data_IF_603001441323
#
_entry.id   IF_603001441323
#
_cell.length_a   1.000
_cell.length_b   1.000
_cell.length_c   1.000
_cell.angle_alpha   90.00
_cell.angle_beta   90.00
_cell.angle_gamma   90.00
#
_symmetry.space_group_name_H-M   'P 1'
#
loop_
_entity.id
_entity.type
_entity.pdbx_description
1 polymer ?
#
# COMPACT_ATOMS: atom_id res chain seq x y z
N UNK A 1 -37.76 25.97 -48.76
CA UNK A 1 -37.15 25.80 -50.27
C UNK A 1 -35.17 25.88 -49.46
N UNK A 2 -35.01 24.72 -50.06
CA UNK A 2 -33.41 23.99 -50.40
C UNK A 2 -32.97 24.17 -48.84
N UNK A 3 -32.66 23.06 -48.37
CA UNK A 3 -31.32 21.85 -49.25
C UNK A 3 -30.08 22.53 -49.23
N UNK A 4 -29.49 21.67 -48.14
CA UNK A 4 -27.90 21.07 -48.30
C UNK A 4 -27.52 20.46 -47.25
N UNK A 5 -27.40 19.37 -47.23
CA UNK A 5 -26.01 19.06 -46.28
C UNK A 5 -24.55 18.82 -46.42
N UNK A 6 -23.77 18.37 -45.42
CA UNK A 6 -22.98 17.78 -45.75
C UNK A 6 -22.78 17.40 -44.07
N UNK A 7 -22.68 15.67 -44.15
CA UNK A 7 -21.27 14.95 -43.35
C UNK A 7 -20.66 15.10 -42.24
N UNK A 8 -21.34 13.97 -41.42
CA UNK A 8 -20.76 13.61 -40.55
C UNK A 8 -19.12 13.23 -40.46
N UNK A 9 -18.59 13.61 -39.21
CA UNK A 9 -17.08 13.27 -39.08
C UNK A 9 -16.98 12.07 -37.70
N UNK A 10 -16.91 11.10 -37.82
CA UNK A 10 -16.46 10.13 -36.74
C UNK A 10 -15.01 9.67 -36.41
N UNK A 11 -14.84 10.81 -34.90
CA UNK A 11 -13.23 10.77 -34.52
C UNK A 11 -13.09 9.00 -34.05
N UNK A 12 -12.62 8.16 -34.90
CA UNK A 12 -12.03 7.42 -34.78
C UNK A 12 -10.46 6.68 -34.11
N UNK A 13 -10.12 6.84 -33.40
CA UNK A 13 -8.75 6.61 -32.45
C UNK A 13 -8.23 5.92 -32.92
N UNK A 14 -6.99 5.86 -33.78
CA UNK A 14 -6.24 4.21 -34.16
C UNK A 14 -5.20 3.88 -33.64
N UNK A 15 -5.12 2.89 -33.40
CA UNK A 15 -4.34 1.92 -32.41
C UNK A 15 -3.46 1.53 -33.40
N UNK A 16 -2.35 2.27 -33.47
CA UNK A 16 -1.18 1.29 -34.15
C UNK A 16 0.21 1.38 -33.62
N UNK A 17 0.29 0.30 -32.54
CA UNK A 17 1.52 -0.28 -32.50
C UNK A 17 1.84 -2.07 -33.27
N UNK A 18 1.91 -1.35 -34.44
CA UNK A 18 2.52 -2.66 -35.08
C UNK A 18 3.75 -2.68 -34.91
N UNK A 19 4.65 -3.50 -34.86
CA UNK A 19 6.52 -3.23 -35.10
C UNK A 19 6.74 -4.27 -36.29
N UNK A 20 6.75 -3.68 -37.20
CA UNK A 20 7.10 -4.69 -38.41
C UNK A 20 8.63 -4.99 -38.31
N UNK A 21 8.83 -6.47 -37.78
CA UNK A 21 10.43 -6.95 -38.24
C UNK A 21 11.02 -6.35 -40.11
N UNK A 22 11.66 -6.14 -40.17
CA UNK A 22 11.71 -6.01 -41.48
C UNK A 22 13.84 -6.34 -41.22
N UNK A 23 14.08 -7.19 -41.51
CA UNK A 23 15.36 -7.91 -42.21
C UNK A 23 16.12 -7.28 -43.11
N UNK A 24 17.34 -6.44 -42.79
CA UNK A 24 18.17 -5.82 -44.09
C UNK A 24 18.84 -6.33 -44.41
N UNK A 25 19.25 -7.40 -45.20
CA UNK A 25 20.32 -8.40 -45.96
C UNK A 25 21.20 -7.46 -47.01
N UNK A 26 22.30 -7.36 -46.49
CA UNK A 26 23.51 -6.50 -47.21
C UNK A 26 24.58 -7.60 -47.43
N UNK A 27 24.74 -8.02 -48.96
CA UNK A 27 25.57 -8.94 -49.15
C UNK A 27 26.73 -7.72 -49.86
N UNK A 28 28.05 -8.32 -49.86
CA UNK A 28 29.34 -8.13 -50.58
C UNK A 28 30.12 -7.53 -50.33
N UNK A 29 31.32 -7.44 -49.87
CA UNK A 29 32.89 -7.33 -50.11
C UNK A 29 33.63 -5.91 -50.15
N UNK A 30 35.21 -5.99 -49.14
CA UNK A 30 36.21 -6.05 -49.33
C UNK A 30 36.98 -6.65 -48.18
N UNK A 31 37.85 -7.17 -48.47
CA UNK A 31 39.21 -7.28 -47.95
C UNK A 31 39.81 -7.20 -46.78
N UNK A 32 40.45 -8.26 -45.89
CA UNK A 32 41.49 -8.24 -44.75
C UNK A 32 42.45 -7.30 -45.26
N UNK A 33 43.37 -6.49 -44.25
CA UNK A 33 44.49 -6.54 -43.62
C UNK A 33 45.10 -6.04 -42.54
N UNK A 34 45.97 -6.68 -41.75
CA UNK A 34 46.34 -6.93 -41.12
C UNK A 34 47.05 -5.22 -40.34
N UNK A 35 47.31 -4.82 -39.18
CA UNK A 35 48.83 -4.99 -38.24
C UNK A 35 48.37 -3.78 -36.85
N UNK A 36 48.91 -4.28 -36.38
CA UNK A 36 49.47 -3.29 -34.51
C UNK A 36 50.27 -1.91 -35.19
N UNK A 37 49.90 -0.73 -34.52
CA UNK A 37 50.21 -0.40 -33.38
C UNK A 37 49.99 1.18 -33.38
N UNK A 38 50.00 1.92 -32.41
CA UNK A 38 50.01 2.99 -31.51
C UNK A 38 49.71 4.41 -32.46
N UNK A 39 48.20 4.71 -32.23
CA UNK A 39 48.60 6.77 -31.34
C UNK A 39 47.61 7.21 -30.23
N UNK A 40 48.15 6.95 -29.05
CA UNK A 40 47.24 8.04 -28.15
C UNK A 40 47.15 9.67 -28.84
N UNK A 41 45.73 9.76 -29.03
CA UNK A 41 45.08 11.33 -29.27
C UNK A 41 44.23 11.14 -29.94
N UNK A 42 42.86 11.02 -29.05
CA UNK A 42 41.49 11.53 -29.11
C UNK A 42 41.08 11.31 -28.30
N UNK A 43 40.54 11.78 -27.09
CA UNK A 43 39.93 11.48 -25.89
C UNK A 43 38.16 12.47 -26.75
N UNK A 44 37.67 11.88 -27.24
CA UNK A 44 36.15 11.86 -27.50
C UNK A 44 35.28 11.24 -26.84
N UNK A 45 34.66 12.29 -25.52
CA UNK A 45 33.29 12.37 -24.77
C UNK A 45 32.87 11.75 -25.68
N UNK A 46 31.95 10.61 -25.61
CA UNK A 46 30.60 10.31 -26.66
C UNK A 46 29.55 9.85 -25.63
N UNK A 47 28.76 10.92 -24.96
CA UNK A 47 27.53 10.65 -23.98
C UNK A 47 27.09 9.35 -24.63
N UNK A 48 27.06 8.61 -24.57
CA UNK A 48 26.54 7.09 -24.79
C UNK A 48 24.82 7.30 -23.51
N UNK A 49 23.88 7.00 -23.96
CA UNK A 49 22.83 7.18 -23.96
C UNK A 49 22.33 5.87 -24.11
N UNK A 50 22.91 5.02 -23.01
CA UNK A 50 22.75 3.37 -22.74
C UNK A 50 22.28 2.91 -21.85
N UNK A 51 21.05 2.54 -21.76
CA UNK A 51 20.36 1.52 -20.89
C UNK A 51 20.89 1.31 -19.69
N UNK A 52 20.14 1.86 -18.65
CA UNK A 52 19.96 1.07 -17.28
C UNK A 52 18.97 0.08 -17.52
N UNK A 53 19.60 -0.91 -18.48
CA UNK A 53 18.78 -2.52 -18.32
C UNK A 53 19.78 -2.97 -16.64
N UNK A 54 19.15 -3.18 -15.95
CA UNK A 54 19.79 -3.94 -14.76
C UNK A 54 19.36 -5.59 -15.74
N UNK A 55 20.70 -6.20 -15.55
CA UNK A 55 20.41 -7.61 -15.89
C UNK A 55 20.03 -8.43 -15.13
N UNK A 56 18.85 -8.72 -14.94
CA UNK A 56 18.34 -9.77 -13.79
C UNK A 56 18.47 -10.96 -14.71
N UNK A 57 18.99 -11.39 -15.39
CA UNK A 57 18.76 -12.88 -16.20
C UNK A 57 20.59 -13.79 -15.78
N UNK A 58 21.12 -13.60 -14.50
CA UNK A 58 21.40 -14.61 -14.02
C UNK A 58 21.45 -15.73 -13.00
N UNK A 59 20.50 -16.05 -12.59
CA UNK A 59 20.09 -17.37 -11.67
C UNK A 59 18.95 -18.53 -12.00
N UNK A 60 18.85 -18.85 -13.07
CA UNK A 60 18.45 -20.05 -13.29
C UNK A 60 17.79 -20.60 -13.96
N UNK A 61 19.18 -21.56 -14.71
CA UNK A 61 19.17 -22.71 -15.53
C UNK A 61 18.57 -23.92 -15.33
N UNK A 62 17.11 -24.25 -15.71
CA UNK A 62 16.81 -25.21 -15.60
C UNK A 62 15.69 -25.03 -16.61
N UNK A 63 15.95 -26.30 -17.36
CA UNK A 63 15.37 -26.21 -18.75
C UNK A 63 13.87 -26.82 -18.24
N UNK A 64 12.53 -26.67 -17.88
CA UNK A 64 11.24 -26.51 -18.44
C UNK A 64 11.07 -25.70 -19.35
N UNK A 65 10.08 -26.82 -20.31
CA UNK A 65 9.33 -26.37 -21.30
C UNK A 65 8.17 -24.99 -20.54
N UNK A 66 8.89 -23.71 -21.11
CA UNK A 66 7.91 -22.41 -20.18
C UNK A 66 6.51 -22.34 -21.11
N UNK A 67 5.44 -22.79 -20.38
CA UNK A 67 4.11 -22.84 -20.61
C UNK A 67 3.80 -21.36 -20.97
N UNK A 68 2.73 -21.00 -22.19
CA UNK A 68 2.53 -19.80 -23.01
C UNK A 68 2.47 -18.60 -22.31
N UNK A 69 1.66 -19.30 -20.98
CA UNK A 69 1.31 -18.03 -19.92
C UNK A 69 2.36 -17.84 -18.97
N UNK A 70 3.37 -18.17 -19.22
CA UNK A 70 4.42 -17.41 -18.56
C UNK A 70 5.26 -15.95 -18.43
N UNK A 71 4.53 -15.44 -19.59
CA UNK A 71 4.88 -13.91 -20.03
C UNK A 71 4.26 -13.16 -19.27
N UNK A 72 2.65 -13.22 -19.01
CA UNK A 72 1.77 -12.20 -18.09
C UNK A 72 1.84 -12.29 -16.61
N UNK A 73 3.08 -12.81 -16.44
CA UNK A 73 3.24 -12.97 -14.47
C UNK A 73 4.18 -11.98 -14.32
N UNK A 74 3.98 -11.18 -13.06
CA UNK A 74 4.72 -10.63 -12.85
C UNK A 74 6.30 -11.12 -12.14
N UNK A 75 7.24 -10.54 -12.62
CA UNK A 75 8.54 -10.81 -11.80
C UNK A 75 8.82 -11.31 -10.51
N UNK A 76 8.42 -10.88 -9.80
CA UNK A 76 8.18 -10.69 -8.43
C UNK A 76 7.05 -12.33 -7.99
N UNK A 77 7.46 -12.63 -7.32
CA UNK A 77 6.86 -13.94 -6.74
C UNK A 77 5.65 -13.72 -5.65
N UNK A 78 6.24 -12.45 -5.17
CA UNK A 78 4.67 -12.29 -3.76
C UNK A 78 3.73 -11.22 -4.60
N UNK A 79 4.35 -10.77 -5.72
CA UNK A 79 2.96 -9.92 -6.32
C UNK A 79 2.13 -11.10 -7.25
N UNK A 80 3.14 -12.08 -8.19
CA UNK A 80 2.17 -12.95 -8.49
C UNK A 80 1.58 -13.98 -7.68
N UNK A 81 1.59 -14.28 -6.48
CA UNK A 81 0.87 -15.15 -5.77
C UNK A 81 -0.45 -14.23 -5.26
N UNK A 82 -0.39 -13.11 -5.11
CA UNK A 82 -1.48 -12.41 -4.65
C UNK A 82 -2.48 -11.60 -5.75
N UNK A 83 -2.05 -11.47 -6.36
CA UNK A 83 -2.44 -10.46 -8.16
C UNK A 83 -2.92 -11.55 -9.20
N UNK A 84 -3.83 -11.32 -9.52
CA UNK A 84 -4.78 -12.01 -10.71
C UNK A 84 -4.12 -11.60 -12.16
N UNK A 85 -3.48 -12.04 -13.57
CA UNK A 85 -2.76 -11.01 -14.45
C UNK A 85 -4.61 -10.85 -15.37
N UNK A 86 -5.94 -11.62 -15.25
CA UNK A 86 -6.96 -11.60 -15.56
C UNK A 86 -7.95 -10.34 -15.26
N UNK A 87 -7.60 -10.15 -15.92
CA UNK A 87 -9.06 -8.86 -15.73
C UNK A 87 -10.76 -9.09 -16.40
N UNK A 88 -11.33 -8.62 -16.20
CA UNK A 88 -12.83 -8.61 -17.07
C UNK A 88 -12.99 -7.15 -16.45
N UNK A 89 -13.22 -6.16 -17.73
CA UNK A 89 -13.68 -5.26 -18.20
C UNK A 89 -15.14 -4.39 -17.49
N UNK A 90 -16.09 -5.57 -17.99
CA UNK A 90 -17.39 -5.44 -18.05
C UNK A 90 -17.82 -5.22 -16.47
N UNK A 91 -17.16 -5.53 -15.39
CA UNK A 91 -17.69 -5.90 -14.09
C UNK A 91 -17.62 -4.51 -13.81
N UNK A 92 -19.12 -4.41 -13.13
CA UNK A 92 -19.14 -3.07 -12.50
C UNK A 92 -18.64 -2.63 -11.05
N UNK A 93 -18.08 -1.71 -11.26
CA UNK A 93 -17.06 -0.68 -9.99
C UNK A 93 -17.56 0.82 -9.38
N UNK A 94 -18.32 1.10 -9.99
CA UNK A 94 -19.09 2.80 -9.54
C UNK A 94 -20.48 2.31 -9.51
N UNK A 95 -20.64 1.57 -8.37
CA UNK A 95 -22.72 1.37 -7.91
C UNK A 95 -22.95 2.64 -6.84
N UNK A 96 -24.01 2.92 -6.65
CA UNK A 96 -24.89 2.88 -5.55
C UNK A 96 -24.18 2.55 -3.98
N UNK A 97 -23.83 1.18 -4.39
CA UNK A 97 -23.28 0.48 -2.69
C UNK A 97 -21.84 0.81 -2.38
N UNK A 98 -21.37 1.17 -3.15
CA UNK A 98 -19.39 1.07 -3.50
C UNK A 98 -19.78 2.92 -2.74
N UNK A 99 -20.53 3.65 -3.60
CA UNK A 99 -20.06 5.41 -3.16
C UNK A 99 -20.76 5.35 -1.36
N UNK A 100 -22.12 4.61 -0.89
CA UNK A 100 -22.47 4.65 0.24
C UNK A 100 -21.38 3.80 1.11
N UNK A 101 -21.03 2.37 1.14
CA UNK A 101 -20.32 1.70 2.07
C UNK A 101 -18.73 2.90 2.30
N UNK A 102 -18.02 3.14 0.85
CA UNK A 102 -17.00 3.98 0.45
C UNK A 102 -17.27 5.19 1.77
N UNK A 103 -17.84 6.02 1.29
CA UNK A 103 -18.07 7.33 2.04
C UNK A 103 -19.05 7.31 3.60
N UNK A 104 -19.47 6.10 4.30
CA UNK A 104 -19.96 5.84 5.44
C UNK A 104 -18.23 5.10 6.10
N UNK A 105 -17.65 4.09 5.44
CA UNK A 105 -16.39 4.18 6.03
C UNK A 105 -15.16 4.89 6.38
N UNK A 106 -14.74 5.51 4.87
CA UNK A 106 -13.95 6.75 5.46
C UNK A 106 -14.43 7.69 6.01
N UNK A 107 -16.31 8.14 6.25
CA UNK A 107 -16.02 9.50 7.55
C UNK A 107 -15.89 8.54 8.91
N UNK A 108 -16.26 7.31 8.68
CA UNK A 108 -16.10 6.48 10.22
C UNK A 108 -14.45 6.59 10.72
N UNK A 109 -13.88 5.93 9.99
CA UNK A 109 -12.76 5.54 9.97
C UNK A 109 -11.44 7.02 10.43
N UNK A 110 -11.86 7.74 9.60
CA UNK A 110 -11.03 9.39 9.95
C UNK A 110 -11.18 10.19 11.03
N UNK A 111 -12.99 9.42 11.75
CA UNK A 111 -13.28 10.31 12.99
C UNK A 111 -12.44 9.29 13.87
N UNK A 112 -12.87 8.06 14.40
CA UNK A 112 -12.36 7.20 14.90
C UNK A 112 -10.67 7.80 14.96
N UNK A 113 -9.93 7.34 13.79
CA UNK A 113 -8.22 7.42 13.98
C UNK A 113 -8.04 9.04 14.36
N UNK A 114 -8.93 10.12 14.36
CA UNK A 114 -8.72 11.29 14.32
C UNK A 114 -8.81 11.07 15.82
N UNK A 115 -9.77 10.45 16.59
CA UNK A 115 -10.15 10.61 18.10
C UNK A 115 -8.86 9.94 18.99
N UNK A 116 -8.24 8.91 18.34
CA UNK A 116 -7.58 7.98 18.84
C UNK A 116 -5.73 8.40 19.27
N UNK A 117 -5.52 9.14 17.84
CA UNK A 117 -4.81 10.23 17.85
C UNK A 117 -3.38 10.87 18.92
N UNK A 118 -4.75 11.49 19.76
CA UNK A 118 -4.42 12.13 21.29
C UNK A 118 -3.86 11.22 22.26
N UNK A 119 -3.90 10.15 21.86
CA UNK A 119 -3.83 9.10 23.21
C UNK A 119 -2.10 9.38 23.08
N UNK A 120 -1.27 8.44 24.06
CA UNK A 120 -0.34 8.94 24.43
C UNK A 120 0.65 7.51 23.60
N UNK A 121 -0.03 6.31 23.02
CA UNK A 121 -0.10 5.22 22.82
C UNK A 121 -1.19 5.31 21.39
N UNK A 122 -1.16 6.04 20.07
CA UNK A 122 -2.12 6.10 18.95
C UNK A 122 -2.75 4.75 18.68
N UNK A 123 -3.88 4.35 18.99
CA UNK A 123 -5.04 3.40 17.83
C UNK A 123 -4.81 3.35 16.75
N UNK A 124 -4.43 3.16 15.94
CA UNK A 124 -4.74 2.81 14.40
C UNK A 124 -5.35 1.87 13.99
N UNK A 125 -6.66 2.07 13.46
CA UNK A 125 -7.91 1.13 12.91
C UNK A 125 -7.44 1.05 11.10
N UNK A 126 -6.87 0.03 11.15
CA UNK A 126 -6.06 -0.38 9.76
C UNK A 126 -7.65 -0.57 8.77
N UNK A 127 -7.14 0.16 7.08
CA UNK A 127 -7.75 -0.56 6.57
C UNK A 127 -8.90 -1.70 6.24
N UNK A 128 -7.93 -2.92 6.60
CA UNK A 128 -8.22 -4.25 6.74
C UNK A 128 -10.00 -4.65 7.35
N UNK A 129 -10.30 -3.74 8.78
CA UNK A 129 -11.64 -4.11 8.90
C UNK A 129 -12.26 -2.97 8.29
N UNK A 130 -11.85 -1.99 7.02
CA UNK A 130 -13.06 -1.62 6.18
C UNK A 130 -13.44 -2.47 4.95
N UNK A 131 -12.18 -3.13 4.83
CA UNK A 131 -12.31 -4.30 3.83
C UNK A 131 -13.26 -5.41 4.23
N UNK A 132 -13.12 -5.75 5.49
CA UNK A 132 -13.43 -7.14 6.02
C UNK A 132 -15.05 -6.60 6.49
N UNK A 133 -15.40 -5.82 7.13
CA UNK A 133 -17.33 -5.28 7.50
C UNK A 133 -17.37 -5.23 5.70
N UNK A 134 -16.70 -4.19 4.87
CA UNK A 134 -17.37 -3.92 3.45
C UNK A 134 -17.87 -5.11 2.69
N UNK A 135 -17.03 -6.46 2.98
CA UNK A 135 -17.57 -7.47 1.68
C UNK A 135 -18.80 -8.47 2.11
N UNK A 136 -19.10 -8.19 4.17
CA UNK A 136 -19.85 -8.48 4.59
C UNK A 136 -21.66 -7.82 4.52
N UNK A 137 -21.16 -6.05 4.67
CA UNK A 137 -22.38 -5.67 4.61
C UNK A 137 -22.80 -5.12 2.91
N UNK A 138 -21.61 -5.40 2.02
CA UNK A 138 -21.54 -5.61 0.54
C UNK A 138 -22.33 -6.22 0.04
N UNK A 139 -22.29 -7.82 0.19
CA UNK A 139 -23.01 -9.17 0.05
C UNK A 139 -24.69 -9.23 0.50
N UNK A 140 -24.73 -8.44 1.76
CA UNK A 140 -26.06 -8.35 2.50
C UNK A 140 -26.89 -7.42 1.69
N UNK A 141 -26.22 -5.92 0.79
CA UNK A 141 -26.52 -4.95 0.41
C UNK A 141 -27.13 -5.07 -0.93
N UNK A 142 -25.92 -6.44 -1.85
CA UNK A 142 -26.77 -6.99 -2.92
C UNK A 142 -27.98 -7.97 -2.82
N UNK A 143 -28.32 -8.98 -1.35
CA UNK A 143 -29.48 -9.40 -1.21
C UNK A 143 -30.69 -8.55 -1.05
N UNK A 144 -30.55 -7.32 -0.55
CA UNK A 144 -31.85 -6.60 -0.14
C UNK A 144 -31.68 -5.28 -1.12
N UNK A 145 -31.23 -4.76 -1.93
CA UNK A 145 -31.35 -3.53 -2.53
C UNK A 145 -32.18 -4.03 -3.82
N UNK A 146 -33.32 -3.23 -4.40
CA UNK A 146 -33.99 -3.22 -5.40
C UNK A 146 -33.00 -3.36 -6.68
N UNK A 147 -33.24 -4.25 -7.68
CA UNK A 147 -32.66 -4.58 -9.03
C UNK A 147 -33.93 -3.54 -10.43
N UNK A 148 -34.45 -2.55 -9.34
CA UNK A 148 -35.64 -2.16 -10.58
C UNK A 148 -34.49 -0.72 -11.52
N UNK A 149 -34.74 -0.72 -12.68
CA UNK A 149 -34.25 0.48 -13.34
C UNK A 149 -35.12 1.35 -12.99
N UNK A 150 -34.35 2.44 -12.61
CA UNK A 150 -35.40 3.71 -11.80
C UNK A 150 -34.39 4.97 -13.38
N UNK A 151 -35.63 5.97 -13.75
CA UNK A 151 -35.22 6.61 -15.03
C UNK A 151 -35.57 7.71 -14.39
N UNK A 152 -34.38 9.08 -14.22
CA UNK A 152 -34.56 10.45 -14.29
C UNK A 152 -33.91 10.88 -15.48
N UNK A 153 -35.11 11.54 -16.12
CA UNK A 153 -34.52 12.38 -17.20
C UNK A 153 -34.49 11.31 -18.28
N UNK A 154 -32.65 11.86 -18.65
CA UNK A 154 -32.49 11.12 -19.44
C UNK A 154 -31.41 9.90 -18.93
N UNK A 155 -31.18 9.54 -17.94
CA UNK A 155 -30.30 8.61 -16.74
C UNK A 155 -30.86 7.29 -16.33
N UNK A 156 -30.79 6.13 -16.80
CA UNK A 156 -30.89 5.19 -16.00
C UNK A 156 -29.91 4.46 -15.04
N UNK A 157 -30.38 4.60 -14.11
CA UNK A 157 -29.63 4.16 -12.28
C UNK A 157 -30.40 2.70 -12.07
N UNK A 158 -29.34 2.32 -11.48
CA UNK A 158 -30.14 1.06 -10.44
C UNK A 158 -29.18 0.96 -9.08
N UNK A 159 -30.04 0.40 -8.04
CA UNK A 159 -29.21 0.29 -6.79
C UNK A 159 -28.61 -0.49 -6.38
N UNK A 160 -28.68 -2.00 -7.46
CA UNK A 160 -28.38 -2.66 -7.67
C UNK A 160 -28.09 -3.63 -9.02
N UNK A 161 -26.93 -3.30 -9.25
CA UNK A 161 -26.59 -3.54 -10.78
C UNK A 161 -26.08 -5.01 -10.97
N UNK A 162 -26.26 -6.45 -9.73
CA UNK A 162 -26.14 -7.49 -9.35
C UNK A 162 -25.11 -7.84 -8.64
N UNK A 163 -24.60 -9.04 -8.68
CA UNK A 163 -23.37 -9.48 -7.29
C UNK A 163 -22.59 -8.73 -7.08
N UNK A 164 -22.29 -8.75 -5.42
CA UNK A 164 -21.46 -7.60 -5.04
C UNK A 164 -20.09 -8.51 -5.78
N UNK A 165 -19.37 -7.35 -6.51
CA UNK A 165 -18.00 -7.71 -7.11
C UNK A 165 -16.71 -7.60 -6.62
N UNK A 166 -15.31 -8.17 -6.67
CA UNK A 166 -14.10 -7.42 -6.12
C UNK A 166 -13.98 -6.13 -6.92
N UNK A 167 -14.31 -5.74 -7.97
CA UNK A 167 -14.16 -4.39 -8.17
C UNK A 167 -14.76 -3.21 -6.99
N UNK A 168 -16.07 -3.87 -6.99
CA UNK A 168 -17.22 -2.56 -6.39
C UNK A 168 -16.18 -2.67 -4.63
N UNK A 169 -15.74 -3.73 -4.05
CA UNK A 169 -15.29 -4.03 -3.31
C UNK A 169 -13.89 -3.27 -2.97
N UNK A 170 -13.44 -3.36 -3.85
CA UNK A 170 -11.74 -2.48 -4.34
C UNK A 170 -12.06 -1.46 -4.16
N UNK A 171 -13.20 -0.45 -4.86
CA UNK A 171 -13.22 1.65 -4.96
C UNK A 171 -13.35 1.28 -3.18
N UNK A 172 -14.35 0.62 -3.14
CA UNK A 172 -14.71 1.01 -1.30
C UNK A 172 -13.77 1.01 -0.08
N UNK A 173 -12.78 0.06 -0.81
CA UNK A 173 -11.25 -0.10 0.65
C UNK A 173 -10.33 0.93 0.22
N UNK A 174 -10.27 1.25 -1.66
CA UNK A 174 -9.20 2.61 -1.50
C UNK A 174 -10.26 4.14 -1.08
N UNK A 175 -11.59 4.06 -1.01
CA UNK A 175 -11.91 5.43 -0.90
C UNK A 175 -11.69 4.92 1.09
N UNK A 176 -11.88 4.32 1.76
CA UNK A 176 -11.74 3.91 3.09
C UNK A 176 -10.27 4.17 3.65
N UNK A 177 -8.91 3.77 2.80
CA UNK A 177 -7.82 3.70 2.96
C UNK A 177 -7.42 5.37 2.83
N UNK A 178 -8.26 6.15 2.46
CA UNK A 178 -8.13 7.76 2.73
C UNK A 178 -8.46 8.52 4.11
N UNK A 179 -9.30 7.65 4.74
CA UNK A 179 -9.71 7.87 6.01
C UNK A 179 -8.84 7.36 7.47
N UNK A 180 -8.02 6.52 7.00
CA UNK A 180 -6.88 5.50 7.67
C UNK A 180 -6.27 6.79 8.68
N UNK A 181 -5.64 7.70 7.37
CA UNK A 181 -4.64 8.84 8.09
C UNK A 181 -5.42 9.94 9.02
N UNK A 182 -4.47 10.46 9.72
CA UNK A 182 -5.11 11.69 10.11
C UNK A 182 -4.06 13.04 9.49
N UNK A 183 -5.23 14.20 9.29
CA UNK A 183 -4.70 15.16 8.33
C UNK A 183 -3.35 16.04 9.37
N UNK A 184 -2.30 16.14 8.60
CA UNK A 184 -1.14 16.75 9.90
C UNK A 184 -1.76 18.35 9.66
N UNK A 185 -2.27 18.99 9.19
CA UNK A 185 -2.75 20.78 9.17
C UNK A 185 -3.93 20.01 10.52
N UNK A 186 -4.46 19.24 11.02
CA UNK A 186 -4.66 19.13 12.53
C UNK A 186 -4.02 20.01 13.49
N UNK A 187 -2.61 19.49 13.24
CA UNK A 187 -1.46 19.42 14.46
C UNK A 187 -1.20 20.96 14.70
N UNK A 188 -1.14 21.44 13.42
CA UNK A 188 -0.87 23.16 13.31
C UNK A 188 -1.96 23.39 14.47
N UNK A 189 -3.61 23.44 13.99
CA UNK A 189 -4.19 24.08 14.70
C UNK A 189 -4.44 23.57 16.30
N UNK A 190 -4.32 22.45 16.61
CA UNK A 190 -3.84 21.93 17.62
C UNK A 190 -3.14 22.53 18.86
N UNK A 191 -1.71 22.61 18.03
CA UNK A 191 -0.68 23.52 18.29
C UNK A 191 -1.29 25.16 18.73
N UNK A 192 -1.46 25.62 17.71
CA UNK A 192 -2.29 27.13 17.90
C UNK A 192 -3.28 27.19 18.99
N UNK A 193 -4.52 25.90 19.68
CA UNK A 193 -5.02 25.97 20.67
C UNK A 193 -4.57 25.97 21.88
N UNK A 194 -4.09 25.55 22.01
CA UNK A 194 -3.38 24.65 22.89
C UNK A 194 -2.06 25.79 23.50
N UNK A 195 -0.97 25.77 22.63
CA UNK A 195 -0.12 26.13 23.55
C UNK A 195 0.00 27.67 23.31
N UNK A 196 -0.40 28.52 22.11
CA UNK A 196 -0.83 29.90 21.82
C UNK A 196 -2.16 30.49 22.61
N UNK A 197 -2.83 29.82 22.66
CA UNK A 197 -3.91 30.06 23.37
C UNK A 197 -5.00 30.56 22.35
N UNK A 198 -5.23 30.59 20.58
CA UNK A 198 -5.24 31.37 19.82
C UNK A 198 -6.94 30.62 19.36
N UNK A 199 -7.85 30.91 18.71
CA UNK A 199 -8.81 30.08 18.57
C UNK A 199 -9.15 30.56 17.28
N UNK A 200 -8.92 30.15 15.84
CA UNK A 200 -9.24 29.79 14.64
C UNK A 200 -10.56 29.47 14.24
N UNK A 201 -11.45 30.61 13.78
CA UNK A 201 -12.30 30.48 12.95
C UNK A 201 -13.05 29.36 12.39
N UNK A 202 -13.77 28.19 12.50
CA UNK A 202 -13.93 26.94 12.26
C UNK A 202 -14.24 26.86 11.09
N UNK A 203 -14.54 27.71 9.85
CA UNK A 203 -14.53 27.82 8.74
C UNK A 203 -13.59 27.84 7.96
N UNK A 204 -12.37 28.74 8.62
CA UNK A 204 -11.40 29.04 8.46
C UNK A 204 -10.49 27.60 8.67
N UNK A 205 -10.58 27.17 9.54
CA UNK A 205 -9.95 25.78 10.01
C UNK A 205 -10.01 24.47 9.13
N UNK A 206 -11.53 24.29 8.36
CA UNK A 206 -12.18 23.22 7.37
C UNK A 206 -11.30 23.92 6.01
N UNK A 207 -11.31 24.99 5.50
CA UNK A 207 -10.55 25.61 4.14
C UNK A 207 -8.83 24.95 4.96
N UNK A 208 -8.61 25.52 5.54
CA UNK A 208 -7.21 25.14 5.98
C UNK A 208 -6.82 23.91 5.85
N UNK A 209 -7.60 22.80 6.14
CA UNK A 209 -7.53 21.68 6.01
C UNK A 209 -7.49 20.92 4.93
N UNK A 210 -9.14 21.12 4.10
CA UNK A 210 -9.12 21.04 2.98
C UNK A 210 -8.13 21.57 1.81
N UNK A 211 -7.32 22.26 2.00
CA UNK A 211 -6.48 23.21 1.35
C UNK A 211 -5.04 22.09 1.19
N UNK A 212 -4.56 21.72 2.92
CA UNK A 212 -3.42 20.86 2.83
C UNK A 212 -4.17 19.60 2.32
N UNK A 213 -4.87 19.10 1.92
CA UNK A 213 -5.02 17.90 1.53
C UNK A 213 -5.36 17.33 0.41
N UNK A 214 -5.55 18.66 -0.43
CA UNK A 214 -5.46 18.43 -1.95
C UNK A 214 -4.22 19.09 -2.03
N UNK A 215 -3.11 19.84 -1.73
CA UNK A 215 -2.34 19.96 -2.27
C UNK A 215 -1.46 18.54 -2.26
N UNK A 216 -1.61 18.03 -0.90
CA UNK A 216 -1.39 16.91 -1.13
C UNK A 216 -1.27 15.32 -2.21
N UNK A 217 -2.38 15.38 -2.14
CA UNK A 217 -3.11 14.36 -3.58
C UNK A 217 -2.65 15.30 -4.77
N UNK A 218 -2.58 16.33 -5.06
CA UNK A 218 -2.17 16.54 -5.86
C UNK A 218 -0.34 16.60 -6.29
N UNK A 219 0.00 16.42 -5.38
CA UNK A 219 1.39 15.98 -5.90
C UNK A 219 1.76 14.76 -5.78
N UNK A 220 0.65 13.86 -5.48
CA UNK A 220 0.84 12.72 -5.20
C UNK A 220 0.54 11.86 -6.99
N UNK A 221 -0.62 12.99 -7.34
CA UNK A 221 -0.66 12.72 -9.07
C UNK A 221 0.61 12.93 -9.58
N UNK A 222 1.15 14.34 -9.48
CA UNK A 222 2.68 14.20 -10.19
C UNK A 222 3.22 12.58 -10.18
N UNK A 223 4.05 12.52 -8.99
CA UNK A 223 4.32 11.49 -8.75
C UNK A 223 4.09 10.33 -9.09
N UNK A 224 3.14 9.85 -9.17
CA UNK A 224 2.74 8.60 -10.39
C UNK A 224 3.18 7.47 -11.08
N UNK A 225 3.77 8.52 -11.81
CA UNK A 225 4.75 8.21 -12.98
C UNK A 225 5.97 7.57 -12.29
N UNK A 226 6.58 8.12 -11.66
CA UNK A 226 7.81 7.57 -10.80
C UNK A 226 7.63 6.30 -9.59
N UNK A 227 6.13 6.76 -8.89
CA UNK A 227 6.10 5.55 -7.83
C UNK A 227 4.94 4.13 -8.06
N UNK A 228 4.17 4.52 -9.31
CA UNK A 228 3.28 3.74 -9.12
C UNK A 228 2.95 2.71 -10.77
N UNK A 229 3.62 3.27 -11.87
CA UNK A 229 3.54 2.78 -12.87
C UNK A 229 5.06 2.17 -13.18
N UNK A 230 6.14 2.30 -13.03
CA UNK A 230 7.10 1.21 -12.55
C UNK A 230 6.95 -0.22 -12.33
N UNK A 231 7.00 -1.20 -13.12
CA UNK A 231 7.12 -2.53 -12.73
C UNK A 231 7.75 -2.80 -11.26
N UNK A 232 8.93 -2.25 -11.42
CA UNK A 232 9.89 -2.59 -10.29
C UNK A 232 9.31 -1.81 -8.75
N UNK A 233 8.22 -0.88 -8.72
CA UNK A 233 7.90 -0.40 -7.94
C UNK A 233 6.63 -1.54 -6.71
N UNK A 234 6.76 -1.79 -6.05
CA UNK A 234 6.04 -2.66 -5.51
C UNK A 234 5.63 -1.91 -3.88
N UNK A 235 4.83 -1.91 -3.79
CA UNK A 235 4.25 -1.60 -2.31
C UNK A 235 3.77 -3.23 -1.57
N UNK A 236 4.13 -3.46 -0.26
CA UNK A 236 3.98 -4.66 0.05
C UNK A 236 2.97 -4.43 1.16
N UNK A 237 2.49 -3.11 1.35
CA UNK A 237 1.01 -2.93 2.30
C UNK A 237 -0.14 -3.56 1.28
N UNK A 238 0.27 -2.95 0.31
CA UNK A 238 -1.18 -3.40 -0.35
C UNK A 238 -1.41 -4.81 -0.98
N UNK A 239 -0.59 -5.69 -1.12
CA UNK A 239 -0.28 -6.79 -1.58
C UNK A 239 -1.16 -7.80 -0.43
N UNK A 240 -0.78 -6.89 0.66
CA UNK A 240 -1.98 -8.13 1.88
C UNK A 240 -3.36 -7.28 1.97
N UNK A 241 -4.07 -6.66 0.97
CA UNK A 241 -5.21 -6.30 0.46
C UNK A 241 -5.69 -7.19 0.08
N UNK A 242 -4.82 -6.82 -1.49
CA UNK A 242 -5.22 -7.97 -2.71
C UNK A 242 -5.08 -9.58 -2.32
N UNK A 243 -4.45 -10.16 -1.48
CA UNK A 243 -4.35 -11.24 -1.00
C UNK A 243 -5.59 -11.65 -0.30
N UNK A 244 -5.92 -10.29 0.65
CA UNK A 244 -7.62 -10.37 1.35
C UNK A 244 -8.88 -10.78 0.47
N UNK A 245 -8.60 -10.00 -0.49
CA UNK A 245 -9.72 -9.67 -1.69
C UNK A 245 -9.89 -10.91 -2.50
N UNK A 246 -8.88 -11.71 -2.53
CA UNK A 246 -8.69 -12.74 -3.44
C UNK A 246 -9.17 -13.66 -2.44
N UNK A 247 -9.25 -14.36 -1.13
CA UNK A 247 -9.41 -14.98 -0.25
C UNK A 247 -10.45 -14.59 0.03
N UNK A 248 -11.45 -13.81 0.35
CA UNK A 248 -12.85 -13.38 0.34
C UNK A 248 -14.04 -13.33 -0.81
N UNK A 249 -13.39 -13.42 -2.43
CA UNK A 249 -14.16 -13.39 -3.51
C UNK A 249 -13.99 -14.62 -4.57
N UNK A 250 -12.61 -15.56 -4.40
CA UNK A 250 -12.74 -16.70 -4.39
C UNK A 250 -13.33 -17.97 -3.83
N UNK A 251 -14.79 -17.72 -3.67
CA UNK A 251 -15.24 -18.91 -3.36
C UNK A 251 -15.10 -20.46 -4.09
N UNK A 252 -14.23 -20.64 -4.85
CA UNK A 252 -13.51 -22.11 -5.54
C UNK A 252 -12.44 -21.64 -5.29
N UNK A 253 -11.39 -22.47 -4.83
CA UNK A 253 -10.19 -23.04 -5.08
C UNK A 253 -10.15 -23.19 -6.54
N UNK A 254 -9.51 -23.06 -7.08
CA UNK A 254 -9.18 -23.37 -8.62
C UNK A 254 -8.62 -24.90 -8.47
N UNK A 255 -9.52 -25.57 -9.55
CA UNK A 255 -8.62 -27.40 -9.24
C UNK A 255 -7.67 -27.24 -10.10
N UNK A 256 -7.07 -26.03 -10.80
CA UNK A 256 -6.23 -26.36 -12.12
C UNK A 256 -4.78 -25.85 -11.70
N UNK A 257 -4.49 -25.63 -10.05
CA UNK A 257 -3.09 -26.04 -9.87
C UNK A 257 -3.08 -27.45 -8.83
N UNK A 258 -2.64 -28.16 -9.45
CA UNK A 258 -2.79 -29.49 -8.99
C UNK A 258 -1.58 -29.79 -7.86
N UNK A 259 -1.19 -28.49 -7.19
CA UNK A 259 -0.84 -28.28 -5.69
C UNK A 259 -1.71 -28.69 -4.76
N UNK A 260 -1.52 -29.95 -4.16
CA UNK A 260 -2.44 -30.02 -3.05
C UNK A 260 -1.93 -30.08 -2.00
N UNK A 261 -2.45 -28.14 -1.11
CA UNK A 261 -2.26 -27.66 -0.51
C UNK A 261 -1.81 -28.25 0.54
N UNK A 262 -0.10 -28.28 1.54
CA UNK A 262 0.54 -28.97 2.29
C UNK A 262 -0.24 -28.55 4.00
N UNK A 263 -1.30 -27.97 4.14
CA UNK A 263 -1.99 -27.38 4.87
C UNK A 263 -3.46 -27.72 4.55
N UNK A 264 -3.87 -28.46 5.50
CA UNK A 264 -5.34 -28.75 5.37
C UNK A 264 -6.91 -27.70 6.13
N UNK A 265 -6.31 -26.74 6.29
CA UNK A 265 -6.91 -25.38 7.22
C UNK A 265 -7.33 -24.31 5.78
N UNK A 266 -8.84 -24.19 5.74
CA UNK A 266 -8.56 -22.72 4.98
C UNK A 266 -8.44 -21.41 5.44
N UNK A 267 -7.82 -20.74 4.45
CA UNK A 267 -7.31 -19.49 4.47
C UNK A 267 -8.35 -18.51 5.79
N UNK A 268 -9.64 -18.39 5.43
CA UNK A 268 -10.25 -17.77 6.34
C UNK A 268 -10.82 -18.36 7.61
N UNK A 269 -10.77 -20.05 7.91
CA UNK A 269 -10.17 -20.40 9.05
C UNK A 269 -9.34 -20.24 9.94
N UNK A 270 -8.11 -20.30 9.38
CA UNK A 270 -6.68 -19.43 9.89
C UNK A 270 -6.59 -18.41 10.35
N UNK A 271 -7.28 -17.37 9.47
CA UNK A 271 -7.92 -16.21 10.26
C UNK A 271 -8.95 -15.62 11.25
N UNK A 272 -9.44 -16.74 11.16
CA UNK A 272 -10.52 -16.71 12.90
C UNK A 272 -9.44 -17.41 13.64
N UNK A 273 -8.57 -18.35 13.77
CA UNK A 273 -8.15 -18.44 14.74
C UNK A 273 -7.07 -17.64 15.08
N UNK A 274 -6.49 -16.85 13.95
CA UNK A 274 -5.43 -16.42 14.66
C UNK A 274 -5.98 -14.64 15.07
N UNK A 275 -6.90 -14.32 14.93
CA UNK A 275 -7.79 -13.27 15.15
C UNK A 275 -8.20 -13.54 16.83
N UNK A 276 -8.45 -14.54 17.05
CA UNK A 276 -9.01 -15.23 18.66
C UNK A 276 -7.96 -15.48 19.27
N UNK A 277 -7.18 -15.99 18.77
CA UNK A 277 -5.86 -16.14 19.44
C UNK A 277 -4.79 -14.75 19.90
N UNK A 278 -5.20 -13.82 19.17
CA UNK A 278 -4.87 -12.06 18.89
C UNK A 278 -5.77 -11.18 20.07
N UNK A 279 -7.31 -11.21 19.95
CA UNK A 279 -7.94 -10.77 20.81
C UNK A 279 -8.04 -11.66 22.21
N UNK A 280 -7.52 -12.58 22.67
CA UNK A 280 -7.45 -13.38 24.03
C UNK A 280 -6.04 -12.91 24.42
N UNK A 281 -4.43 -12.66 23.89
CA UNK A 281 -3.34 -12.04 23.89
C UNK A 281 -3.23 -10.85 24.30
N UNK A 282 -4.50 -9.87 23.20
CA UNK A 282 -4.67 -8.22 23.96
C UNK A 282 -4.98 -8.17 25.23
N UNK A 283 -5.31 -8.93 26.51
CA UNK A 283 -6.14 -9.03 27.17
C UNK A 283 -4.72 -8.98 28.36
N UNK A 284 -3.50 -9.68 28.16
CA UNK A 284 -2.19 -10.09 28.75
C UNK A 284 -1.89 -8.34 29.04
N UNK A 285 -0.95 -7.86 28.30
CA UNK A 285 -0.30 -6.67 27.64
C UNK A 285 -1.28 -5.57 28.32
N UNK A 286 -2.60 -6.02 28.44
CA UNK A 286 -3.73 -4.63 28.56
C UNK A 286 -3.88 -4.43 29.79
N UNK A 287 -4.29 -5.73 30.85
CA UNK A 287 -5.18 -5.97 31.63
C UNK A 287 -4.49 -6.41 32.86
N UNK A 288 -4.12 -7.83 32.30
CA UNK A 288 -3.98 -9.13 33.47
C UNK A 288 -2.05 -8.91 33.72
N UNK A 289 -1.27 -8.49 33.12
CA UNK A 289 -0.07 -8.46 33.14
C UNK A 289 0.70 -7.42 32.53
N UNK A 290 0.74 -6.33 32.89
CA UNK A 290 1.04 -4.71 32.12
C UNK A 290 2.77 -4.78 31.57
N UNK A 291 3.43 -5.39 32.92
CA UNK A 291 4.61 -5.34 32.34
C UNK A 291 4.94 -5.70 31.25
N UNK A 292 4.34 -6.75 30.72
CA UNK A 292 4.02 -7.05 29.23
C UNK A 292 4.56 -6.40 28.15
N UNK A 293 3.79 -5.13 28.51
CA UNK A 293 3.73 -3.90 27.96
C UNK A 293 4.84 -3.34 27.24
N UNK A 294 5.49 -2.91 28.66
CA UNK A 294 7.02 -2.89 28.32
C UNK A 294 8.03 -3.10 29.88
N UNK A 295 9.03 -3.95 29.32
CA UNK A 295 9.94 -4.59 30.22
C UNK A 295 11.04 -3.95 30.31
N UNK A 296 11.85 -3.00 31.33
CA UNK A 296 13.04 -2.43 31.27
C UNK A 296 14.02 -3.04 32.04
N UNK A 297 14.23 -4.34 31.47
CA UNK A 297 15.33 -5.29 32.71
C UNK A 297 16.82 -4.52 33.43
N UNK A 298 17.06 -3.54 32.27
CA UNK A 298 18.82 -3.00 32.77
C UNK A 298 17.92 -1.31 34.03
N UNK A 299 16.73 -1.25 33.89
CA UNK A 299 16.44 -0.33 35.52
C UNK A 299 16.03 -0.80 36.41
N UNK A 300 15.84 -2.37 36.55
CA UNK A 300 15.24 -3.13 37.43
C UNK A 300 17.00 -3.63 38.16
N UNK A 301 17.62 -3.69 37.58
CA UNK A 301 19.16 -3.52 38.15
C UNK A 301 19.60 -3.15 39.22
N UNK A 302 18.99 -1.47 38.70
CA UNK A 302 19.82 -0.13 40.12
C UNK A 302 18.31 0.85 39.63
N UNK A 303 17.19 0.79 40.23
CA UNK A 303 16.37 1.10 39.97
C UNK A 303 16.26 2.54 40.31
N UNK A 304 16.92 3.22 41.28
CA UNK A 304 17.11 4.50 41.65
C UNK A 304 18.19 5.23 40.98
N UNK A 305 18.54 4.73 39.69
CA UNK A 305 20.02 5.70 39.09
C UNK A 305 19.06 6.35 37.76
N UNK A 306 19.25 7.66 38.38
CA UNK A 306 18.76 8.93 36.92
C UNK A 306 19.10 8.69 35.79
N UNK A 307 20.64 8.49 35.43
CA UNK A 307 21.03 8.45 34.43
C UNK A 307 20.58 6.87 33.44
N UNK A 308 20.69 5.73 34.36
CA UNK A 308 19.89 4.70 33.67
C UNK A 308 18.28 4.53 33.85
N UNK A 309 17.74 5.59 34.35
CA UNK A 309 16.37 5.74 34.13
C UNK A 309 16.47 6.34 32.78
N UNK A 310 16.82 7.47 32.66
CA UNK A 310 16.83 8.18 31.61
C UNK A 310 17.11 7.70 30.07
N UNK A 311 18.76 6.72 30.27
CA UNK A 311 18.45 5.42 28.77
C UNK A 311 17.61 4.35 28.62
N UNK A 312 16.82 3.84 29.40
CA UNK A 312 16.76 2.38 29.59
C UNK A 312 14.81 2.72 30.30
N UNK A 313 14.57 3.67 30.16
CA UNK A 313 13.47 3.56 31.35
C UNK A 313 12.28 4.33 30.21
N UNK A 314 10.91 3.79 30.69
CA UNK A 314 9.65 4.31 29.96
C UNK A 314 9.48 5.09 29.04
N UNK A 315 10.28 6.53 30.14
CA UNK A 315 9.77 7.90 30.02
C UNK A 315 11.35 8.13 29.39
N UNK A 316 12.29 7.28 29.03
CA UNK A 316 14.13 7.41 28.60
C UNK A 316 13.83 7.02 27.24
N UNK A 317 15.31 6.53 26.95
CA UNK A 317 15.57 6.29 25.40
C UNK A 317 15.15 5.28 24.98
N UNK A 318 14.46 4.09 26.54
CA UNK A 318 14.22 2.72 25.96
C UNK A 318 15.10 1.67 25.49
N UNK A 319 16.42 1.81 25.84
CA UNK A 319 18.01 1.52 25.22
C UNK A 319 17.11 -0.08 26.34
N UNK A 320 17.41 -1.73 25.21
CA UNK A 320 17.38 -2.96 25.58
C UNK A 320 16.19 -3.08 26.57
N UNK A 321 15.15 -2.47 26.58
CA UNK A 321 13.39 -2.64 26.71
C UNK A 321 13.13 -3.68 25.95
N UNK A 322 12.26 -4.09 26.50
CA UNK A 322 11.46 -5.29 25.77
C UNK A 322 10.09 -4.97 26.03
N UNK A 323 9.14 -4.83 24.46
CA UNK A 323 8.01 -4.67 24.46
C UNK A 323 7.58 -5.83 23.84
N UNK A 324 6.32 -6.56 24.60
CA UNK A 324 5.52 -7.64 23.98
C UNK A 324 3.71 -7.23 23.66
N UNK A 325 3.86 -5.89 23.87
CA UNK A 325 2.13 -5.71 23.24
C UNK A 325 2.58 -4.96 21.91
N UNK A 326 2.11 -5.76 21.08
CA UNK A 326 1.82 -5.73 19.59
C UNK A 326 0.99 -4.62 19.60
N UNK A 327 -0.16 -4.08 20.08
CA UNK A 327 -0.40 -2.62 20.03
C UNK A 327 0.53 -1.24 19.85
N UNK A 328 1.13 -1.23 20.95
CA UNK A 328 2.40 -0.48 21.23
C UNK A 328 3.61 -0.51 20.27
N UNK A 329 3.96 -1.64 19.34
CA UNK A 329 4.74 -1.95 18.50
C UNK A 329 4.08 -1.40 16.97
N UNK A 330 2.97 -1.49 16.94
CA UNK A 330 2.33 -1.41 15.40
C UNK A 330 2.10 0.64 15.72
N UNK A 331 1.52 0.83 16.71
CA UNK A 331 1.61 2.36 16.98
C UNK A 331 2.33 3.44 16.71
N UNK A 332 4.22 2.74 16.24
CA UNK A 332 4.73 3.96 15.57
C UNK A 332 5.57 3.18 14.45
N UNK A 333 5.50 2.17 14.27
CA UNK A 333 6.56 1.46 13.32
C UNK A 333 5.71 1.03 12.03
N UNK A 334 4.31 1.17 12.13
CA UNK A 334 3.46 0.05 11.49
C UNK A 334 3.76 -1.40 12.33
N UNK A 335 2.97 -2.59 11.01
CA UNK A 335 3.01 -3.78 11.00
C UNK A 335 4.38 -4.34 10.27
N UNK A 336 5.25 -4.98 11.09
CA UNK A 336 6.34 -5.46 10.89
C UNK A 336 6.48 -6.59 9.72
N UNK A 337 5.04 -7.25 9.84
CA UNK A 337 4.91 -8.59 9.33
C UNK A 337 5.08 -7.85 7.35
N UNK A 338 4.37 -7.09 7.28
CA UNK A 338 4.03 -6.60 5.77
C UNK A 338 5.30 -5.94 5.44
N UNK A 339 6.46 -5.35 6.25
CA UNK A 339 7.27 -4.78 5.47
C UNK A 339 8.84 -5.41 5.38
N UNK A 340 9.10 -5.96 3.97
CA UNK A 340 10.41 -6.34 3.88
C UNK A 340 11.55 -6.13 5.30
N UNK A 341 12.06 -7.63 5.36
CA UNK A 341 13.23 -7.35 6.30
C UNK A 341 14.37 -6.69 6.19
N UNK A 342 14.78 -6.65 5.05
CA UNK A 342 15.68 -5.26 4.81
C UNK A 342 15.25 -4.07 5.05
N UNK A 343 14.27 -3.52 5.15
CA UNK A 343 14.06 -2.06 5.38
C UNK A 343 13.72 -2.36 7.06
N UNK A 344 13.21 -3.14 7.24
CA UNK A 344 13.33 -3.70 8.55
C UNK A 344 14.68 -3.08 9.61
N UNK A 345 15.79 -3.87 9.02
CA UNK A 345 17.20 -3.54 9.09
C UNK A 345 17.72 -1.89 9.27
N UNK A 346 17.57 -1.47 8.19
CA UNK A 346 17.87 -0.15 7.97
C UNK A 346 17.05 0.70 8.85
N UNK A 347 15.66 0.55 9.23
CA UNK A 347 15.02 1.34 10.55
C UNK A 347 15.73 1.44 11.52
N UNK A 348 16.14 0.25 11.75
CA UNK A 348 16.74 -0.42 13.55
C UNK A 348 17.74 0.44 13.24
N UNK A 349 19.06 0.16 11.90
CA UNK A 349 19.84 1.06 11.82
C UNK A 349 19.88 2.21 12.22
N UNK A 350 19.25 2.98 11.37
CA UNK A 350 19.17 4.54 11.76
C UNK A 350 18.65 4.81 13.05
N UNK A 351 17.59 4.02 13.66
CA UNK A 351 16.97 4.17 15.21
C UNK A 351 18.46 3.88 15.71
N UNK A 352 19.18 2.70 15.99
CA UNK A 352 20.52 2.23 17.00
C UNK A 352 21.29 3.65 16.71
N UNK A 353 21.63 3.99 15.82
CA UNK A 353 22.77 5.41 15.37
C UNK A 353 22.26 6.76 15.80
N UNK A 354 21.00 6.80 15.84
CA UNK A 354 20.36 8.40 16.00
C UNK A 354 19.81 8.21 17.29
N UNK A 355 18.63 7.56 17.93
CA UNK A 355 18.48 7.72 19.22
C UNK A 355 19.63 6.82 20.24
N UNK A 356 20.19 5.84 20.07
CA UNK A 356 21.03 5.26 21.20
C UNK A 356 22.29 5.65 21.01
N UNK A 357 22.60 6.05 19.81
CA UNK A 357 24.72 7.02 20.17
C UNK A 357 24.06 8.53 19.94
N UNK A 358 23.74 8.81 19.18
CA UNK A 358 23.91 10.55 18.85
C UNK A 358 23.04 10.94 19.92
N UNK A 359 21.92 10.68 20.62
CA UNK A 359 21.24 11.71 21.14
C UNK A 359 21.89 11.62 22.64
N UNK A 360 22.18 10.48 23.33
CA UNK A 360 23.12 10.35 24.46
C UNK A 360 24.34 11.25 24.23
N UNK A 361 25.16 11.51 23.38
CA UNK A 361 26.40 11.53 23.07
C UNK A 361 26.33 12.98 23.06
N UNK A 362 25.07 13.69 22.50
CA UNK A 362 25.21 15.11 23.01
C UNK A 362 24.37 15.73 23.62
N UNK A 363 23.73 15.11 24.14
CA UNK A 363 22.59 15.08 25.69
C UNK A 363 23.95 15.46 26.52
N UNK A 364 24.94 14.19 27.21
CA UNK A 364 25.67 14.05 28.08
C UNK A 364 27.17 15.03 27.67
N UNK A 365 27.35 15.37 26.61
CA UNK A 365 28.62 16.17 26.43
C UNK A 365 28.54 17.55 25.87
N UNK A 366 27.00 18.19 26.34
CA UNK A 366 26.85 19.62 26.27
C UNK A 366 26.54 19.96 27.95
#
# INVERSE_FOLDING_TARGET
MADSSPEENDIEVDNKYAVDNQSFTADDDNKQTKTHLNDIDNISVTFRKDSLTVDIDQRHNSSYPLDKNEGEQSPYEEVAANVSNKDDPSMAVLTFRSWFLGLAFTGLLSFINQFFWYRTSPLVIGVLVAQLLSHLIGKTLAKILPTKKFKIFRWYFTFNPGPFTVKEHCIITTMASTGVGTAYAIDVLTIQRLFYKRTMHPGMAIIFVITSQILGYGMAGIMRKFLVWPAAMIWPSNLVNCALFRTLHNDKEDPSTDDKPRWTMTRLRFFAVAFICQFIYYWFPGYIFPVLSLFSWICMIKPNNVVLSQLTGINGLGIGSIELDWNAWVSFLGSPIVVPYWAQVNILFGFVFLAWLIAPATYYSN
#
